data_IF_712446291299
#
_entry.id   IF_712446291299
#
_cell.length_a   1.000
_cell.length_b   1.000
_cell.length_c   1.000
_cell.angle_alpha   90.00
_cell.angle_beta   90.00
_cell.angle_gamma   90.00
#
_symmetry.space_group_name_H-M   'P 1'
#
loop_
_entity.id
_entity.type
_entity.pdbx_description
1 polymer ?
#
# COMPACT_ATOMS: atom_id res chain seq x y z
N UNK A 1 -15.35 -27.79 0.72
CA UNK A 1 -15.53 -26.52 0.72
C UNK A 1 -16.79 -25.62 1.05
N UNK A 2 -16.45 -25.28 2.63
CA UNK A 2 -17.00 -24.57 3.41
C UNK A 2 -16.48 -23.31 3.34
N UNK A 3 -17.34 -22.01 3.04
CA UNK A 3 -17.41 -20.60 3.42
C UNK A 3 -17.31 -20.82 4.40
N UNK A 4 -16.52 -20.66 5.91
CA UNK A 4 -16.57 -20.23 6.92
C UNK A 4 -16.98 -18.31 6.98
N UNK A 5 -18.06 -18.56 7.45
CA UNK A 5 -19.25 -16.77 7.41
C UNK A 5 -18.10 -17.11 8.99
N UNK A 6 -17.87 -15.77 9.16
CA UNK A 6 -17.22 -15.47 10.57
C UNK A 6 -18.83 -14.22 10.76
N UNK A 7 -19.58 -15.53 11.32
CA UNK A 7 -20.46 -14.38 11.99
C UNK A 7 -19.83 -14.31 13.66
N UNK A 8 -19.65 -12.91 13.86
CA UNK A 8 -19.34 -12.16 14.95
C UNK A 8 -20.58 -12.25 15.63
N UNK A 9 -20.49 -13.28 16.72
CA UNK A 9 -21.63 -14.21 17.67
C UNK A 9 -21.96 -12.82 18.59
N UNK A 10 -23.34 -12.17 18.63
CA UNK A 10 -23.35 -10.91 19.45
C UNK A 10 -23.10 -11.94 20.78
N UNK A 11 -22.18 -11.23 21.49
CA UNK A 11 -21.51 -11.29 22.86
C UNK A 11 -23.12 -10.54 23.43
N UNK A 12 -23.80 -10.86 24.15
CA UNK A 12 -24.90 -10.59 24.75
C UNK A 12 -24.23 -10.16 26.23
N UNK A 13 -23.06 -9.78 26.76
CA UNK A 13 -22.68 -9.66 27.57
C UNK A 13 -21.77 -7.90 28.06
N UNK A 14 -21.65 -7.39 26.58
CA UNK A 14 -21.24 -6.22 26.21
C UNK A 14 -22.41 -5.14 25.39
N UNK A 15 -23.80 -5.09 25.41
CA UNK A 15 -24.63 -3.92 25.40
C UNK A 15 -24.17 -2.92 25.99
N UNK A 16 -23.27 -2.17 25.67
CA UNK A 16 -22.84 -1.16 26.78
C UNK A 16 -23.25 -0.12 24.93
N UNK A 17 -24.43 -0.14 24.75
CA UNK A 17 -25.04 0.93 23.66
C UNK A 17 -24.70 2.12 24.05
N UNK A 18 -23.87 2.96 22.62
CA UNK A 18 -23.48 4.79 22.97
C UNK A 18 -25.35 4.85 22.70
N UNK A 19 -25.16 6.10 23.23
CA UNK A 19 -26.32 6.65 23.60
C UNK A 19 -26.00 8.08 22.16
N UNK A 20 -27.05 8.72 21.53
CA UNK A 20 -26.88 9.29 20.01
C UNK A 20 -27.72 10.59 20.07
N UNK A 21 -27.04 11.82 19.68
CA UNK A 21 -27.94 12.99 20.01
C UNK A 21 -27.33 13.38 18.48
N UNK A 22 -28.19 13.65 17.75
CA UNK A 22 -28.36 14.41 16.47
C UNK A 22 -28.34 15.75 16.35
N UNK A 23 -27.82 16.32 16.02
CA UNK A 23 -27.59 18.18 15.66
C UNK A 23 -26.94 18.95 14.41
N UNK A 24 -27.63 19.78 14.69
CA UNK A 24 -27.20 20.60 13.28
C UNK A 24 -26.32 21.47 13.84
N UNK A 25 -25.09 21.71 12.96
CA UNK A 25 -24.16 22.47 13.35
C UNK A 25 -23.59 23.77 12.31
N UNK A 26 -23.41 25.23 12.13
CA UNK A 26 -23.43 25.47 11.02
C UNK A 26 -21.59 25.46 11.23
N UNK A 27 -21.11 25.78 9.77
CA UNK A 27 -19.84 25.80 9.34
C UNK A 27 -19.25 26.71 10.50
N UNK A 28 -20.05 28.09 10.91
CA UNK A 28 -19.18 29.39 11.76
C UNK A 28 -18.99 28.33 12.89
N UNK A 29 -19.48 27.27 13.38
CA UNK A 29 -19.47 26.79 14.78
C UNK A 29 -18.33 25.85 14.85
N UNK A 30 -18.04 24.99 14.02
CA UNK A 30 -17.43 23.91 13.66
C UNK A 30 -16.08 24.68 13.33
N UNK A 31 -15.63 25.21 12.73
CA UNK A 31 -14.86 25.91 12.52
C UNK A 31 -14.23 26.87 13.47
N UNK A 32 -14.85 27.30 14.44
CA UNK A 32 -14.21 28.35 15.49
C UNK A 32 -12.61 27.92 15.83
N UNK A 33 -12.38 28.66 16.15
CA UNK A 33 -11.19 28.65 16.67
C UNK A 33 -10.38 27.49 16.51
N UNK A 34 -10.45 26.83 14.93
CA UNK A 34 -9.44 25.80 13.80
C UNK A 34 -7.82 26.41 13.85
N UNK A 35 -7.36 24.99 14.62
CA UNK A 35 -6.01 25.25 14.74
C UNK A 35 -5.16 23.80 14.32
N UNK A 36 -4.30 23.82 13.18
CA UNK A 36 -3.42 22.69 12.75
C UNK A 36 -2.25 22.95 13.28
N UNK A 37 -2.09 21.75 14.04
CA UNK A 37 0.19 22.30 14.84
C UNK A 37 0.25 20.48 13.85
N UNK A 38 -0.24 20.31 13.33
CA UNK A 38 0.40 19.38 12.30
C UNK A 38 1.71 19.53 11.77
N UNK A 39 1.81 20.44 11.33
CA UNK A 39 2.68 21.31 10.73
C UNK A 39 3.94 21.52 10.97
N UNK A 40 3.93 21.53 12.73
CA UNK A 40 5.04 21.89 13.47
C UNK A 40 5.33 20.97 14.41
N UNK A 41 4.93 19.86 14.10
CA UNK A 41 5.14 18.62 15.22
C UNK A 41 4.68 18.95 16.67
N UNK A 42 3.85 19.91 16.91
CA UNK A 42 3.66 20.49 18.21
C UNK A 42 2.07 19.76 18.60
N UNK A 43 1.69 19.01 17.95
CA UNK A 43 0.15 18.45 18.23
C UNK A 43 -0.72 18.19 17.45
N UNK A 44 -2.10 17.75 17.89
CA UNK A 44 -2.99 17.67 16.84
C UNK A 44 -4.04 18.55 16.14
N UNK A 45 -5.16 18.21 15.41
CA UNK A 45 -5.61 19.20 14.73
C UNK A 45 -6.99 19.45 15.66
N UNK A 46 -7.05 20.67 15.64
CA UNK A 46 -8.50 21.13 16.92
C UNK A 46 -9.73 22.59 15.92
N UNK A 47 -10.45 22.36 16.60
CA UNK A 47 -11.71 23.13 16.69
C UNK A 47 -12.46 23.53 17.43
N UNK A 48 -13.23 24.13 17.19
CA UNK A 48 -14.73 24.58 18.17
C UNK A 48 -13.95 24.86 19.48
N UNK A 49 -13.13 26.16 19.17
CA UNK A 49 -12.31 27.03 20.80
C UNK A 49 -11.72 25.55 21.61
N UNK A 50 -10.84 24.85 20.28
CA UNK A 50 -10.23 23.39 21.08
C UNK A 50 -10.49 22.56 22.09
N UNK A 51 -12.33 22.37 21.53
CA UNK A 51 -13.02 21.38 22.23
C UNK A 51 -13.02 20.09 21.26
N UNK A 52 -12.71 20.45 19.80
CA UNK A 52 -12.88 19.41 19.28
C UNK A 52 -11.55 18.35 18.77
N UNK A 53 -11.03 17.47 19.35
CA UNK A 53 -10.29 17.10 18.58
C UNK A 53 -10.63 16.02 17.42
N UNK A 54 -10.28 16.93 16.39
CA UNK A 54 -10.53 16.64 14.53
C UNK A 54 -9.44 15.38 14.44
N UNK A 55 -8.49 15.22 14.83
CA UNK A 55 -7.33 13.91 14.47
C UNK A 55 -7.07 13.32 15.91
N UNK A 56 -7.74 12.48 16.55
CA UNK A 56 -7.39 11.65 17.43
C UNK A 56 -6.54 10.48 17.08
N UNK A 57 -5.84 9.77 17.98
CA UNK A 57 -4.52 9.12 17.37
C UNK A 57 -5.23 7.68 16.76
N UNK A 58 -6.25 7.47 16.77
CA UNK A 58 -6.65 5.97 15.53
C UNK A 58 -7.04 7.06 14.24
N UNK A 59 -7.04 8.55 14.57
CA UNK A 59 -7.36 8.96 12.77
C UNK A 59 -6.22 8.92 11.67
N UNK A 60 -6.44 8.85 10.93
CA UNK A 60 -5.25 8.67 9.74
C UNK A 60 -4.99 10.32 9.73
N UNK A 61 -4.11 10.31 9.09
CA UNK A 61 -3.41 12.09 8.28
C UNK A 61 -4.25 12.68 7.32
N UNK A 62 -4.17 13.46 7.01
CA UNK A 62 -5.45 14.66 6.08
C UNK A 62 -4.56 14.22 4.66
N UNK A 63 -5.22 13.15 3.99
CA UNK A 63 -4.65 12.34 2.83
C UNK A 63 -5.18 12.97 1.52
N UNK A 64 -5.90 14.32 1.59
CA UNK A 64 -6.93 14.86 0.37
C UNK A 64 -5.91 15.89 0.05
N UNK A 65 -5.15 16.31 0.86
CA UNK A 65 -4.11 17.95 0.67
C UNK A 65 -3.99 17.99 -1.33
N UNK A 66 -3.20 16.98 -1.58
CA UNK A 66 -3.02 17.06 -3.16
C UNK A 66 -4.27 17.08 -4.14
N UNK A 67 -5.16 16.64 -3.64
CA UNK A 67 -6.63 16.62 -4.42
C UNK A 67 -7.49 17.37 -4.97
N UNK A 68 -7.40 18.29 -5.63
CA UNK A 68 -7.61 19.83 -6.16
C UNK A 68 -9.17 19.15 -6.66
N UNK A 69 -9.47 18.68 -7.17
CA UNK A 69 -10.97 18.09 -7.49
C UNK A 69 -11.45 17.84 -6.20
N UNK A 70 -11.36 16.64 -5.44
CA UNK A 70 -11.93 16.71 -4.29
C UNK A 70 -12.18 18.14 -3.63
N UNK A 71 -11.18 18.25 -3.11
CA UNK A 71 -11.57 20.05 -2.43
C UNK A 71 -12.49 20.80 -3.05
N UNK A 72 -12.41 20.90 -4.21
CA UNK A 72 -12.90 21.83 -4.82
C UNK A 72 -14.81 21.57 -5.33
N UNK A 73 -14.90 20.13 -5.55
CA UNK A 73 -16.31 19.71 -5.39
C UNK A 73 -16.82 19.96 -3.78
N UNK A 74 -16.12 19.73 -2.99
CA UNK A 74 -16.87 19.68 -1.23
C UNK A 74 -17.50 21.32 -1.16
N UNK A 75 -16.33 22.17 -1.95
CA UNK A 75 -16.87 23.49 -1.06
C UNK A 75 -18.08 24.23 -2.16
N UNK A 76 -18.09 23.75 -3.41
CA UNK A 76 -19.01 23.96 -4.55
C UNK A 76 -20.20 23.20 -4.05
N UNK A 77 -20.42 21.95 -3.32
CA UNK A 77 -21.44 21.49 -3.03
C UNK A 77 -22.19 22.30 -1.83
N UNK A 78 -20.86 22.85 -1.36
CA UNK A 78 -21.23 23.59 0.07
C UNK A 78 -22.10 24.89 -0.20
N UNK A 79 -21.10 25.71 -1.25
CA UNK A 79 -21.65 26.42 -1.84
C UNK A 79 -23.35 26.66 -2.43
N UNK A 80 -23.65 25.47 -3.41
CA UNK A 80 -24.41 25.05 -4.01
C UNK A 80 -25.99 24.58 -3.17
N UNK A 81 -25.54 25.02 -1.99
CA UNK A 81 -26.52 23.70 -0.75
C UNK A 81 -26.84 22.40 -0.84
N UNK A 82 -25.68 21.77 -1.68
CA UNK A 82 -25.97 20.29 -1.60
C UNK A 82 -25.83 19.86 -0.30
N UNK A 83 -26.55 18.62 -0.24
CA UNK A 83 -26.15 18.06 1.59
C UNK A 83 -24.86 17.14 1.15
N UNK A 84 -24.18 17.50 2.25
CA UNK A 84 -23.01 16.73 2.26
C UNK A 84 -23.17 15.54 3.06
N UNK A 85 -22.47 14.47 3.20
CA UNK A 85 -22.22 13.44 4.23
C UNK A 85 -22.49 13.95 5.81
N UNK A 86 -22.85 13.49 6.58
CA UNK A 86 -22.83 14.41 8.14
C UNK A 86 -21.87 13.84 8.74
N UNK A 87 -21.35 14.57 10.01
CA UNK A 87 -20.31 14.20 10.78
C UNK A 87 -20.74 13.40 11.91
N UNK A 88 -19.79 12.74 12.52
CA UNK A 88 -19.65 11.70 13.46
C UNK A 88 -18.82 12.16 14.89
N UNK A 89 -19.08 13.03 15.72
CA UNK A 89 -18.61 13.14 16.99
C UNK A 89 -18.66 12.29 18.60
N UNK A 90 -17.65 12.03 18.83
CA UNK A 90 -17.39 10.95 19.71
C UNK A 90 -17.56 11.83 21.15
N UNK A 91 -18.34 11.55 22.18
CA UNK A 91 -18.25 11.94 23.62
C UNK A 91 -17.82 10.83 24.86
N UNK A 92 -17.03 11.19 25.74
CA UNK A 92 -17.01 9.98 26.37
C UNK A 92 -17.92 10.24 27.45
N UNK A 93 -18.36 9.42 27.94
CA UNK A 93 -19.50 8.89 29.43
C UNK A 93 -19.42 9.82 30.44
N UNK A 94 -18.15 10.07 30.92
CA UNK A 94 -17.57 10.83 31.99
C UNK A 94 -17.73 12.32 31.45
N UNK A 95 -17.51 12.64 30.45
CA UNK A 95 -17.66 14.56 29.78
C UNK A 95 -19.34 14.51 30.60
N UNK A 96 -20.43 13.38 30.22
CA UNK A 96 -21.44 13.83 30.50
C UNK A 96 -21.89 13.49 31.84
N UNK A 97 -21.38 12.78 32.93
CA UNK A 97 -21.42 12.66 34.02
C UNK A 97 -20.77 13.16 35.24
N UNK A 98 -19.87 14.06 34.66
CA UNK A 98 -19.30 15.33 35.51
C UNK A 98 -20.51 16.56 35.37
N UNK A 99 -21.57 16.50 34.88
CA UNK A 99 -22.56 17.67 35.36
C UNK A 99 -22.22 18.89 34.04
N UNK A 100 -21.21 18.44 33.07
CA UNK A 100 -20.96 19.47 32.25
C UNK A 100 -21.97 20.22 31.13
N UNK A 101 -22.40 21.20 30.84
CA UNK A 101 -23.12 21.36 29.87
C UNK A 101 -22.59 20.94 28.60
N UNK A 102 -23.37 20.46 27.77
CA UNK A 102 -23.41 20.46 26.03
C UNK A 102 -22.42 21.41 25.30
N UNK A 103 -22.05 22.51 25.89
CA UNK A 103 -21.04 23.62 25.52
C UNK A 103 -19.93 23.49 25.81
N UNK A 104 -19.57 22.73 26.74
CA UNK A 104 -18.45 22.33 27.75
C UNK A 104 -17.73 20.73 27.60
N UNK A 105 -18.53 19.93 26.75
CA UNK A 105 -17.92 18.56 26.83
C UNK A 105 -16.53 18.87 25.52
N UNK A 106 -15.77 18.21 26.04
CA UNK A 106 -14.34 17.85 25.36
C UNK A 106 -14.91 16.41 24.38
N UNK A 107 -14.82 16.46 23.03
CA UNK A 107 -15.51 16.35 21.74
C UNK A 107 -14.25 15.69 20.71
N UNK A 108 -14.06 14.34 20.28
CA UNK A 108 -13.34 13.85 18.94
C UNK A 108 -14.24 13.51 18.03
N UNK A 109 -13.49 13.58 16.71
CA UNK A 109 -14.35 13.66 15.37
C UNK A 109 -13.82 12.18 15.13
N UNK A 110 -15.17 11.33 14.87
CA UNK A 110 -15.33 9.98 14.49
C UNK A 110 -15.07 9.38 13.44
N UNK A 111 -16.09 10.50 12.60
CA UNK A 111 -15.71 10.41 10.88
C UNK A 111 -16.08 12.21 10.47
N UNK A 112 -15.52 12.42 9.83
CA UNK A 112 -15.88 13.42 8.73
C UNK A 112 -14.36 14.61 9.01
N UNK A 113 -13.36 14.11 9.73
CA UNK A 113 -12.46 14.55 9.77
C UNK A 113 -11.67 15.43 7.89
N UNK A 114 -11.27 14.41 6.80
CA UNK A 114 -10.90 15.12 5.84
C UNK A 114 -11.50 16.34 5.61
N UNK A 115 -13.65 16.03 5.24
CA UNK A 115 -14.53 17.06 5.13
C UNK A 115 -14.26 18.23 5.96
N UNK A 116 -13.91 18.17 7.68
CA UNK A 116 -13.41 19.64 8.38
C UNK A 116 -12.97 20.13 7.93
N UNK A 117 -11.31 19.43 7.96
CA UNK A 117 -9.78 19.72 7.59
C UNK A 117 -10.01 20.84 6.42
N UNK A 118 -10.64 20.34 5.33
CA UNK A 118 -10.66 20.80 3.97
C UNK A 118 -11.51 22.25 4.46
N UNK A 119 -12.76 22.09 4.96
CA UNK A 119 -13.60 23.41 5.25
C UNK A 119 -12.91 24.03 5.76
N UNK A 120 -12.21 24.20 6.75
CA UNK A 120 -11.42 25.00 7.64
C UNK A 120 -10.23 25.70 7.51
N UNK A 121 -9.19 24.52 6.34
CA UNK A 121 -8.11 24.67 5.68
C UNK A 121 -9.00 26.30 4.07
N UNK A 122 -9.87 25.90 3.71
CA UNK A 122 -10.15 26.84 2.67
C UNK A 122 -11.11 28.42 3.63
N UNK A 123 -11.37 28.54 4.26
CA UNK A 123 -11.58 29.71 5.19
C UNK A 123 -10.54 30.26 5.89
N UNK A 124 -9.65 29.66 5.93
CA UNK A 124 -7.85 30.17 6.58
C UNK A 124 -7.08 30.10 5.17
N UNK A 125 -7.58 30.46 4.15
CA UNK A 125 -7.15 30.13 2.88
C UNK A 125 -5.72 29.88 2.54
N UNK A 126 -5.80 28.58 2.60
CA UNK A 126 -4.41 27.65 2.29
C UNK A 126 -4.49 27.12 0.96
N UNK A 127 -6.04 27.22 0.62
CA UNK A 127 -6.05 26.75 -0.88
C UNK A 127 -7.14 27.70 -1.89
N UNK A 128 -7.43 27.94 -3.43
CA UNK A 128 -8.21 28.64 -3.97
C UNK A 128 -9.27 27.72 -4.30
N UNK A 129 -10.15 28.19 -4.51
CA UNK A 129 -11.45 27.11 -5.42
C UNK A 129 -11.58 28.02 -6.63
N UNK A 130 -11.71 27.01 -7.82
CA UNK A 130 -11.99 27.67 -9.39
C UNK A 130 -13.36 28.16 -9.27
N UNK A 131 -13.86 29.17 -9.69
CA UNK A 131 -15.37 29.57 -10.15
C UNK A 131 -15.01 30.13 -11.78
N UNK A 132 -15.50 29.67 -12.54
CA UNK A 132 -16.00 30.19 -13.95
C UNK A 132 -14.37 30.48 -14.36
N UNK A 133 -13.48 29.25 -14.19
CA UNK A 133 -12.11 29.48 -14.92
C UNK A 133 -11.00 30.33 -13.97
N UNK A 134 -11.54 30.84 -12.66
CA UNK A 134 -10.85 31.62 -12.36
C UNK A 134 -10.53 31.34 -10.79
N UNK A 135 -9.10 31.45 -10.15
CA UNK A 135 -9.12 31.16 -8.93
C UNK A 135 -9.69 32.17 -7.43
N UNK A 136 -10.52 31.61 -6.61
CA UNK A 136 -10.77 32.21 -5.45
C UNK A 136 -10.29 31.81 -4.24
N UNK A 137 -9.92 32.97 -3.54
CA UNK A 137 -9.79 32.33 -1.77
C UNK A 137 -10.47 32.47 -1.25
N UNK A 138 -10.79 32.34 -0.13
CA UNK A 138 -11.47 32.96 0.94
C UNK A 138 -11.61 34.66 0.80
N UNK A 139 -10.19 35.22 1.13
CA UNK A 139 -10.07 36.50 1.05
C UNK A 139 -11.00 37.37 -0.13
N UNK A 140 -10.54 37.16 -1.41
CA UNK A 140 -11.35 37.79 -2.52
C UNK A 140 -12.78 36.47 -3.47
N UNK A 141 -12.66 35.95 -2.28
CA UNK A 141 -14.59 35.51 -2.60
C UNK A 141 -15.57 36.18 -1.98
N UNK A 142 -16.47 36.77 -2.68
CA UNK A 142 -17.94 37.62 -2.69
C UNK A 142 -18.64 36.96 -1.30
N UNK A 143 -18.73 38.04 -0.54
CA UNK A 143 -19.33 38.29 0.85
C UNK A 143 -20.56 37.22 1.02
N UNK A 144 -21.69 37.42 -0.36
CA UNK A 144 -22.37 36.49 -0.61
C UNK A 144 -22.17 34.89 0.04
N UNK A 145 -21.43 34.55 -0.93
CA UNK A 145 -20.94 32.64 -1.00
C UNK A 145 -20.18 32.48 0.75
N UNK A 146 -19.55 33.35 0.72
CA UNK A 146 -18.70 33.51 2.26
C UNK A 146 -19.63 33.05 3.25
N UNK A 147 -21.43 34.05 3.20
CA UNK A 147 -22.14 33.90 4.39
C UNK A 147 -22.88 32.84 3.47
N UNK A 148 -23.21 32.02 2.84
CA UNK A 148 -23.26 30.80 2.97
C UNK A 148 -22.58 29.70 2.73
N UNK A 149 -21.50 29.76 2.35
CA UNK A 149 -20.52 28.42 3.51
C UNK A 149 -20.31 28.73 5.04
N UNK A 150 -20.37 29.72 5.94
CA UNK A 150 -20.52 30.18 6.71
C UNK A 150 -21.80 29.84 7.68
N UNK A 151 -23.03 29.91 7.01
CA UNK A 151 -24.25 29.33 7.59
C UNK A 151 -24.81 28.58 7.09
N UNK A 152 -23.73 27.81 6.21
CA UNK A 152 -24.29 26.16 5.76
C UNK A 152 -24.47 24.88 7.00
N UNK A 153 -25.69 24.10 7.04
CA UNK A 153 -25.92 23.35 8.39
C UNK A 153 -25.14 22.26 7.92
N UNK A 154 -24.41 21.85 8.89
CA UNK A 154 -23.89 20.54 8.97
C UNK A 154 -24.52 19.11 9.57
N UNK A 155 -24.85 18.31 9.54
CA UNK A 155 -25.69 17.43 9.96
C UNK A 155 -24.49 16.54 10.43
N UNK A 156 -24.63 16.62 12.48
CA UNK A 156 -23.51 15.90 13.65
C UNK A 156 -24.56 15.04 14.12
N UNK A 157 -23.67 14.53 14.14
CA UNK A 157 -24.37 12.91 15.28
C UNK A 157 -23.17 13.03 16.27
N UNK A 158 -23.68 13.24 17.71
CA UNK A 158 -23.04 12.89 18.60
C UNK A 158 -22.59 11.83 19.70
N UNK A 159 -22.13 11.20 19.38
CA UNK A 159 -21.53 9.38 19.89
C UNK A 159 -21.50 9.34 21.11
N UNK A 160 -22.16 9.57 22.64
CA UNK A 160 -21.56 9.06 23.74
C UNK A 160 -21.63 7.57 24.37
N UNK A 161 -19.93 6.94 24.61
CA UNK A 161 -19.85 6.42 24.76
C UNK A 161 -18.40 5.80 25.69
N UNK A 162 -18.13 5.03 26.30
CA UNK A 162 -16.61 4.69 26.49
C UNK A 162 -15.78 4.87 24.86
N UNK A 163 -14.54 5.04 25.38
CA UNK A 163 -13.37 4.46 24.25
C UNK A 163 -13.73 3.60 23.55
N UNK A 164 -13.64 2.32 24.45
CA UNK A 164 -14.17 1.11 23.55
C UNK A 164 -14.92 0.77 22.70
N UNK A 165 -16.41 1.33 23.22
CA UNK A 165 -17.59 1.96 22.44
C UNK A 165 -17.31 2.46 20.89
N UNK A 166 -16.57 3.73 20.92
CA UNK A 166 -16.34 4.50 20.30
C UNK A 166 -15.13 3.97 19.31
N UNK A 167 -14.32 3.16 19.84
CA UNK A 167 -13.08 3.00 18.64
C UNK A 167 -13.93 1.40 17.89
N UNK A 168 -14.95 0.88 18.47
CA UNK A 168 -15.43 -0.83 18.02
C UNK A 168 -16.47 -0.01 16.81
N UNK A 169 -17.37 1.09 17.66
CA UNK A 169 -18.30 1.89 16.36
C UNK A 169 -17.06 2.34 15.18
N UNK A 170 -15.97 3.68 15.51
CA UNK A 170 -15.25 3.89 14.24
C UNK A 170 -14.90 2.37 13.23
N UNK A 171 -14.75 1.45 13.47
CA UNK A 171 -14.76 0.10 12.79
C UNK A 171 -15.52 -0.39 12.22
N UNK A 172 -16.76 -0.25 12.84
CA UNK A 172 -17.96 -1.03 12.46
C UNK A 172 -18.46 -0.03 10.82
N UNK A 173 -18.25 1.12 11.20
CA UNK A 173 -18.78 2.40 10.42
C UNK A 173 -17.74 2.33 8.77
N UNK A 174 -16.34 1.92 8.86
CA UNK A 174 -15.66 1.80 7.71
C UNK A 174 -15.40 0.31 7.24
N UNK A 175 -16.13 -0.79 7.53
CA UNK A 175 -15.79 -2.07 7.58
C UNK A 175 -16.26 -2.40 5.67
N UNK A 176 -17.76 -1.69 5.69
CA UNK A 176 -18.54 -2.30 4.67
C UNK A 176 -17.84 -1.23 3.17
N UNK A 177 -17.47 -0.33 3.21
CA UNK A 177 -16.70 0.88 2.13
C UNK A 177 -15.63 0.70 2.40
N UNK A 178 -14.57 -0.26 3.02
CA UNK A 178 -13.41 -0.27 3.69
C UNK A 178 -12.27 0.71 2.66
N UNK A 179 -12.58 2.05 3.43
CA UNK A 179 -11.25 2.70 2.82
C UNK A 179 -10.23 2.66 4.01
N UNK A 180 -10.35 2.02 5.31
CA UNK A 180 -9.50 2.00 5.82
C UNK A 180 -8.43 0.46 5.36
N UNK A 181 -7.05 0.92 5.84
CA UNK A 181 -6.39 -0.38 5.45
C UNK A 181 -5.82 -0.85 6.59
N UNK A 182 -5.70 -2.29 6.79
CA UNK A 182 -5.29 -3.51 7.84
C UNK A 182 -4.61 -3.03 8.75
N UNK A 183 -3.24 -1.64 8.27
CA UNK A 183 -2.95 -0.97 9.56
C UNK A 183 -3.82 -0.09 10.11
N UNK A 184 -4.07 0.41 9.53
CA UNK A 184 -5.57 1.57 9.98
C UNK A 184 -6.24 1.15 11.37
N UNK A 185 -6.29 -0.55 10.65
CA UNK A 185 -7.63 -0.90 11.94
C UNK A 185 -6.69 -1.33 12.97
N UNK A 186 -5.68 -1.96 12.71
CA UNK A 186 -4.66 -2.31 13.53
C UNK A 186 -3.65 -1.12 14.67
N UNK A 187 -3.77 0.19 13.64
CA UNK A 187 -3.25 1.24 14.71
C UNK A 187 -4.49 1.55 15.67
N UNK A 188 -6.16 1.91 15.55
CA UNK A 188 -7.28 2.14 16.08
C UNK A 188 -7.46 0.61 17.81
N UNK A 189 -6.74 -0.04 17.27
CA UNK A 189 -6.50 -1.48 18.33
C UNK A 189 -5.29 -1.06 19.16
N UNK A 190 -4.41 -0.93 18.55
CA UNK A 190 -3.14 -1.32 19.36
C UNK A 190 -2.84 0.53 20.22
N UNK A 191 -3.31 0.95 20.92
CA UNK A 191 -2.92 2.48 20.79
C UNK A 191 -2.14 2.81 22.26
N UNK A 192 -0.83 3.45 21.95
CA UNK A 192 0.28 3.49 23.16
C UNK A 192 1.25 4.22 22.56
N UNK A 193 2.00 4.78 23.45
CA UNK A 193 3.38 5.38 22.91
C UNK A 193 4.03 4.76 22.38
N UNK A 194 4.63 3.77 22.09
CA UNK A 194 5.13 2.88 20.97
C UNK A 194 4.43 3.02 19.53
N UNK A 195 3.18 3.21 19.46
CA UNK A 195 2.35 3.19 18.44
C UNK A 195 2.29 4.55 18.35
N UNK A 196 2.50 5.82 18.70
CA UNK A 196 2.61 7.22 18.24
C UNK A 196 4.00 7.53 17.67
N UNK A 197 4.73 6.82 18.61
CA UNK A 197 6.45 6.94 18.21
C UNK A 197 6.82 6.29 17.06
N UNK A 198 6.16 5.00 16.64
CA UNK A 198 6.26 4.28 15.34
C UNK A 198 5.77 5.11 14.38
N UNK A 199 4.38 5.91 14.84
CA UNK A 199 4.06 6.62 13.35
C UNK A 199 5.12 8.19 13.30
N UNK A 200 5.58 8.72 13.81
CA UNK A 200 6.60 9.84 14.20
C UNK A 200 7.62 9.50 12.79
N UNK A 201 8.17 7.98 12.89
CA UNK A 201 9.32 7.76 12.12
C UNK A 201 8.99 7.04 10.96
N UNK A 202 7.80 6.36 10.67
CA UNK A 202 6.99 5.33 9.43
C UNK A 202 6.01 6.57 8.82
N UNK A 203 5.57 7.04 9.31
CA UNK A 203 4.14 7.94 8.80
C UNK A 203 4.48 9.62 8.63
N UNK A 204 3.86 10.19 7.62
CA UNK A 204 4.09 11.42 6.91
C UNK A 204 3.22 12.32 7.97
N UNK A 205 3.13 12.27 9.26
CA UNK A 205 2.57 12.84 10.32
C UNK A 205 2.91 14.14 9.99
N UNK A 206 3.79 14.92 9.92
CA UNK A 206 4.04 16.30 9.29
C UNK A 206 5.03 16.56 8.43
N UNK A 207 4.77 17.89 7.60
CA UNK A 207 5.32 18.47 6.07
C UNK A 207 6.77 18.35 6.98
N UNK A 208 7.99 18.22 7.83
CA UNK A 208 9.14 17.87 8.26
C UNK A 208 8.99 16.14 7.90
N UNK A 209 8.50 15.36 8.48
CA UNK A 209 8.10 13.83 8.40
C UNK A 209 8.01 13.69 7.09
N UNK A 210 6.88 14.55 6.49
CA UNK A 210 7.56 14.13 4.68
C UNK A 210 8.31 14.71 3.99
N UNK A 211 9.25 15.71 4.25
CA UNK A 211 10.63 15.78 3.83
C UNK A 211 11.45 14.95 3.89
N UNK A 212 11.80 14.12 5.02
CA UNK A 212 12.64 13.49 5.60
C UNK A 212 12.33 11.73 4.85
N UNK A 213 11.06 11.51 4.93
CA UNK A 213 10.51 10.54 4.39
C UNK A 213 11.42 10.16 2.63
N UNK A 214 10.96 11.36 1.92
CA UNK A 214 11.49 11.52 0.71
C UNK A 214 12.63 11.94 0.50
N UNK A 215 13.37 12.34 1.84
CA UNK A 215 14.99 12.28 1.34
C UNK A 215 15.99 11.18 0.61
N UNK A 216 16.17 11.15 -0.34
CA UNK A 216 16.52 10.17 -1.40
C UNK A 216 18.18 10.15 -1.19
N UNK A 217 18.56 11.36 -0.41
CA UNK A 217 20.15 10.52 -0.28
C UNK A 217 20.69 10.16 1.23
N UNK A 218 19.32 10.14 1.84
CA UNK A 218 18.87 9.32 3.02
C UNK A 218 19.10 7.58 2.64
N UNK A 219 20.18 6.82 2.96
CA UNK A 219 19.62 5.01 3.22
C UNK A 219 18.28 4.84 3.64
N UNK A 220 18.14 5.47 4.72
CA UNK A 220 16.94 5.07 4.97
C UNK A 220 15.84 5.59 5.09
N UNK A 221 15.41 5.97 3.63
CA UNK A 221 14.53 7.11 2.65
C UNK A 221 13.45 5.67 2.71
N UNK A 222 12.54 5.87 3.07
CA UNK A 222 11.39 5.29 3.36
C UNK A 222 10.58 4.84 1.50
N UNK A 223 10.60 5.59 0.99
CA UNK A 223 9.73 5.85 -0.16
C UNK A 223 10.42 4.49 -1.33
N UNK A 224 12.07 4.41 -0.87
CA UNK A 224 12.63 3.01 -1.61
C UNK A 224 11.96 1.72 -1.46
N UNK A 225 10.91 1.34 -0.44
CA UNK A 225 10.80 0.30 0.09
C UNK A 225 8.79 0.20 0.16
N UNK A 226 8.55 1.39 -0.37
CA UNK A 226 6.91 1.59 -0.33
C UNK A 226 6.92 2.79 -1.07
N UNK A 227 5.23 3.13 -1.82
CA UNK A 227 4.88 4.28 -2.82
C UNK A 227 4.73 5.63 -1.70
N UNK A 228 4.47 6.70 -2.43
CA UNK A 228 4.13 7.85 -1.52
C UNK A 228 2.73 7.93 -0.74
N UNK A 229 1.96 7.21 -1.72
CA UNK A 229 0.48 6.92 -1.17
C UNK A 229 0.62 6.10 -0.43
N UNK A 230 1.38 4.86 -0.11
CA UNK A 230 0.99 4.30 0.80
C UNK A 230 1.42 4.78 2.27
N UNK A 231 2.59 5.96 2.59
CA UNK A 231 2.69 6.16 3.67
C UNK A 231 1.83 6.91 4.46
N UNK A 232 1.49 7.88 3.35
CA UNK A 232 -0.30 8.78 3.92
C UNK A 232 -1.56 7.42 4.83
N UNK A 233 -0.98 6.43 4.10
CA UNK A 233 -2.02 5.23 4.90
C UNK A 233 -1.76 4.54 6.15
N UNK A 234 -0.33 4.88 5.94
CA UNK A 234 0.44 3.93 7.42
C UNK A 234 1.04 2.57 6.80
N UNK A 235 0.48 2.21 5.87
CA UNK A 235 0.97 0.88 4.66
C UNK A 235 2.61 0.67 4.89
N UNK A 236 3.60 1.88 5.75
CA UNK A 236 4.58 1.57 5.61
C UNK A 236 5.11 0.82 6.63
N UNK A 237 4.34 1.43 7.87
CA UNK A 237 4.57 0.86 9.17
C UNK A 237 4.09 -0.45 9.51
N UNK A 238 2.89 -1.02 8.26
CA UNK A 238 3.01 -2.56 8.37
C UNK A 238 3.99 -3.51 7.72
N UNK A 239 5.04 -2.68 6.81
CA UNK A 239 5.79 -2.91 6.28
C UNK A 239 7.06 -3.47 7.46
N UNK A 240 7.72 -2.11 8.08
CA UNK A 240 8.38 -2.45 9.21
C UNK A 240 7.93 -3.19 10.38
N UNK A 241 6.46 -3.11 10.64
CA UNK A 241 6.18 -4.21 11.31
C UNK A 241 6.11 -5.53 10.77
N UNK A 242 5.69 -5.92 9.89
CA UNK A 242 6.03 -7.36 9.02
C UNK A 242 7.62 -7.76 9.21
N UNK A 243 8.18 -6.95 8.99
CA UNK A 243 10.26 -7.13 9.10
C UNK A 243 10.30 -7.60 10.59
N UNK A 244 9.41 -6.36 11.80
CA UNK A 244 10.71 -6.55 13.13
C UNK A 244 9.64 -8.16 13.85
N UNK A 245 8.33 -8.05 13.29
CA UNK A 245 7.57 -9.59 13.69
C UNK A 245 7.98 -10.87 13.35
N UNK A 246 8.39 -10.55 11.88
CA UNK A 246 9.07 -12.05 11.28
C UNK A 246 10.59 -12.32 11.53
N UNK A 247 11.29 -11.28 12.50
CA UNK A 247 12.60 -11.60 13.04
C UNK A 247 12.11 -11.90 14.20
N UNK A 248 11.58 -11.54 14.96
CA UNK A 248 11.24 -11.79 16.76
C UNK A 248 10.41 -13.03 16.27
N UNK A 249 10.02 -13.65 15.67
CA UNK A 249 9.36 -15.00 15.60
C UNK A 249 9.48 -16.12 14.83
N UNK A 250 11.07 -16.41 14.74
CA UNK A 250 11.90 -16.82 14.04
C UNK A 250 11.34 -18.36 13.63
N UNK A 251 10.82 -18.84 14.56
CA UNK A 251 10.32 -20.38 15.13
C UNK A 251 8.83 -20.20 14.61
N UNK A 252 8.25 -19.15 14.10
CA UNK A 252 6.70 -19.42 13.58
C UNK A 252 7.21 -19.03 12.06
N UNK A 253 8.18 -19.03 11.38
CA UNK A 253 8.40 -18.66 10.44
C UNK A 253 7.43 -19.75 8.99
N UNK A 254 6.28 -19.20 8.56
CA UNK A 254 5.16 -19.58 7.10
C UNK A 254 4.11 -20.86 8.11
N UNK A 255 3.87 -20.45 9.15
CA UNK A 255 3.07 -20.92 9.77
C UNK A 255 1.88 -20.27 10.22
N UNK A 256 2.17 -19.14 10.88
CA UNK A 256 1.52 -18.14 11.08
C UNK A 256 1.18 -17.04 10.00
N UNK A 257 0.17 -16.26 9.92
CA UNK A 257 -0.41 -15.75 8.76
C UNK A 257 0.27 -14.14 9.33
N UNK A 258 0.94 -13.32 7.80
CA UNK A 258 1.17 -12.09 8.55
C UNK A 258 0.57 -10.96 9.44
N UNK A 259 -0.55 -10.93 9.33
CA UNK A 259 -1.94 -10.32 9.89
C UNK A 259 -2.03 -10.54 10.99
N UNK A 260 -1.99 -12.05 11.65
CA UNK A 260 -1.68 -12.30 13.35
C UNK A 260 -0.82 -12.26 13.70
N UNK A 261 0.72 -12.46 12.78
CA UNK A 261 1.90 -11.73 13.75
C UNK A 261 2.06 -10.55 14.06
N UNK A 262 2.21 -9.70 13.03
CA UNK A 262 1.75 -7.86 13.22
C UNK A 262 0.81 -8.19 14.79
N UNK A 263 -0.27 -8.33 14.76
CA UNK A 263 -1.17 -7.99 15.42
C UNK A 263 -0.91 -8.51 17.26
N UNK A 264 0.30 -10.03 17.11
CA UNK A 264 0.80 -10.24 18.21
C UNK A 264 1.36 -9.26 18.72
N UNK A 265 2.84 -8.93 17.70
CA UNK A 265 3.88 -8.10 17.77
C UNK A 265 3.31 -6.51 18.74
N UNK A 266 2.81 -6.06 17.77
CA UNK A 266 1.68 -4.54 18.34
C UNK A 266 1.19 -5.38 19.69
N UNK A 267 0.48 -6.15 20.13
CA UNK A 267 -0.40 -5.97 21.28
C UNK A 267 0.84 -6.50 22.36
N UNK A 268 2.37 -6.80 21.99
CA UNK A 268 3.44 -7.16 22.91
C UNK A 268 3.87 -5.79 23.36
N UNK A 269 4.08 -5.05 22.50
CA UNK A 269 4.71 -3.87 22.47
C UNK A 269 4.06 -2.58 22.59
N UNK A 270 2.64 -2.52 23.05
CA UNK A 270 1.24 -1.47 22.96
C UNK A 270 1.85 -0.22 23.99
N UNK A 271 2.40 -1.36 25.27
CA UNK A 271 2.58 -0.91 26.64
C UNK A 271 4.32 -0.01 26.54
N UNK A 272 5.34 -0.29 25.91
CA UNK A 272 6.58 0.35 25.36
C UNK A 272 6.22 1.73 25.67
N UNK A 273 7.20 2.62 25.96
CA UNK A 273 7.42 3.94 26.09
C UNK A 273 7.83 4.44 24.82
N UNK A 274 8.45 3.72 23.78
CA UNK A 274 8.55 3.82 22.47
C UNK A 274 9.02 2.85 21.21
N UNK A 275 9.06 3.22 20.33
CA UNK A 275 9.34 2.23 19.27
C UNK A 275 11.14 1.99 18.60
N UNK A 276 11.27 2.31 19.53
CA UNK A 276 13.01 2.63 19.37
C UNK A 276 13.70 0.85 19.06
N UNK A 277 13.04 0.09 19.44
CA UNK A 277 13.40 -1.29 18.61
C UNK A 277 12.76 -1.60 17.38
N UNK A 278 11.85 -1.49 17.27
CA UNK A 278 11.11 -1.48 16.10
C UNK A 278 12.12 -0.66 14.65
N UNK A 279 12.12 0.60 15.09
CA UNK A 279 13.14 1.54 14.45
C UNK A 279 14.66 0.99 13.70
N UNK A 280 15.24 0.40 15.36
CA UNK A 280 16.52 -0.17 15.36
C UNK A 280 16.37 -1.45 14.25
N UNK A 281 15.51 -2.22 14.33
CA UNK A 281 15.54 -3.31 13.32
C UNK A 281 15.10 -3.29 11.95
N UNK A 282 14.30 -1.87 11.52
CA UNK A 282 14.28 -1.78 10.04
C UNK A 282 15.75 -1.18 10.20
N UNK A 283 16.33 -0.40 11.12
CA UNK A 283 17.71 0.14 10.06
C UNK A 283 19.09 -0.94 10.24
N UNK A 284 18.48 -1.82 10.92
CA UNK A 284 19.49 -2.98 10.63
C UNK A 284 19.70 -3.61 9.44
N UNK A 285 18.00 -4.30 9.08
CA UNK A 285 17.65 -4.87 7.95
C UNK A 285 18.05 -3.62 6.62
N UNK A 286 17.96 -2.27 6.68
CA UNK A 286 18.52 -1.67 5.50
C UNK A 286 19.69 -1.50 5.69
N UNK A 287 20.69 -1.70 6.59
CA UNK A 287 22.02 -1.53 6.69
C UNK A 287 22.71 -2.54 5.99
N UNK A 288 22.08 -4.10 6.15
CA UNK A 288 22.41 -4.93 5.34
C UNK A 288 22.02 -4.72 4.06
N UNK A 289 21.00 -4.66 3.42
CA UNK A 289 20.59 -4.55 2.02
C UNK A 289 21.48 -3.54 1.82
N UNK A 290 21.47 -2.29 2.07
CA UNK A 290 22.64 -1.38 1.12
C UNK A 290 24.17 -1.96 1.32
N UNK A 291 24.33 -2.72 2.40
CA UNK A 291 26.13 -3.16 2.73
C UNK A 291 26.10 -4.55 1.50
N UNK A 292 25.04 -4.97 1.24
CA UNK A 292 25.11 -6.58 0.75
C UNK A 292 24.69 -6.09 -0.99
N UNK A 293 24.14 -5.60 -1.11
CA UNK A 293 23.65 -4.97 -2.36
C UNK A 293 24.09 -3.43 -3.12
N UNK A 294 24.18 -2.47 -2.51
CA UNK A 294 24.33 -1.85 -2.70
C UNK A 294 25.71 -0.64 -2.13
N UNK A 295 27.01 -1.43 -2.18
CA UNK A 295 27.94 -0.84 -1.51
C UNK A 295 28.76 -0.26 -2.72
N UNK A 296 28.74 0.99 -2.69
CA UNK A 296 30.05 1.63 -3.17
C UNK A 296 28.83 2.28 -4.01
N UNK A 297 28.00 2.71 -4.99
CA UNK A 297 27.27 3.18 -5.75
C UNK A 297 26.90 4.89 -4.36
N UNK A 298 27.01 5.68 -5.82
CA UNK A 298 27.09 6.75 -5.25
C UNK A 298 25.40 7.34 -5.28
N UNK A 299 24.68 6.97 -5.83
CA UNK A 299 22.96 7.09 -5.69
C UNK A 299 22.17 5.85 -5.33
N UNK A 300 21.63 6.10 -4.18
CA UNK A 300 20.98 4.76 -3.61
C UNK A 300 19.81 4.53 -4.66
N UNK A 301 19.64 2.93 -5.17
CA UNK A 301 18.35 2.79 -6.43
C UNK A 301 16.77 3.39 -5.67
N UNK A 302 16.29 3.82 -6.55
CA UNK A 302 14.82 3.91 -6.60
C UNK A 302 14.17 2.75 -7.65
N UNK A 303 14.14 1.84 -6.96
CA UNK A 303 13.60 0.81 -7.56
C UNK A 303 11.78 0.45 -7.18
N UNK A 304 11.01 0.24 -8.06
CA UNK A 304 9.45 -0.24 -7.98
C UNK A 304 9.84 -1.75 -7.42
N UNK A 305 10.67 -2.56 -7.41
CA UNK A 305 11.28 -3.93 -7.34
C UNK A 305 11.71 -4.09 -6.03
N UNK A 306 12.20 -3.04 -5.43
CA UNK A 306 12.60 -3.19 -4.00
C UNK A 306 11.15 -3.34 -2.90
N UNK A 307 9.92 -2.99 -3.12
CA UNK A 307 8.81 -2.75 -2.70
C UNK A 307 7.83 -4.19 -2.32
N UNK A 308 8.71 -5.06 -2.63
CA UNK A 308 8.27 -6.73 -2.41
C UNK A 308 9.11 -7.40 -2.40
N UNK A 309 9.72 -7.18 -2.24
CA UNK A 309 10.95 -7.61 -1.79
C UNK A 309 10.81 -8.71 -0.01
N UNK A 310 11.27 -9.55 -0.24
CA UNK A 310 10.55 -10.48 1.54
C UNK A 310 12.23 -10.38 2.21
N UNK A 311 12.65 -9.03 2.62
CA UNK A 311 13.63 -8.52 3.42
C UNK A 311 14.03 -9.39 4.33
N UNK A 312 13.00 -9.13 5.37
CA UNK A 312 13.10 -10.07 6.79
C UNK A 312 13.38 -11.38 6.22
N UNK A 313 13.03 -11.90 5.39
CA UNK A 313 13.43 -13.16 5.42
C UNK A 313 14.80 -13.84 4.99
N UNK A 314 15.14 -12.85 4.01
CA UNK A 314 16.63 -12.49 3.32
C UNK A 314 17.92 -12.27 4.31
N UNK A 315 17.01 -11.50 5.02
CA UNK A 315 18.22 -10.85 6.41
C UNK A 315 18.27 -12.52 7.72
N UNK A 316 17.30 -12.47 7.80
CA UNK A 316 17.27 -14.11 8.19
C UNK A 316 18.64 -15.20 7.65
N UNK A 317 18.18 -15.46 7.00
CA UNK A 317 18.59 -16.57 6.13
C UNK A 317 20.19 -16.29 5.92
N UNK A 318 20.46 -15.01 5.16
CA UNK A 318 21.71 -14.65 4.81
C UNK A 318 22.16 -13.72 5.79
N UNK A 319 21.48 -12.93 6.32
CA UNK A 319 22.54 -11.85 7.21
C UNK A 319 23.40 -11.92 8.45
N UNK A 320 23.23 -13.44 8.63
CA UNK A 320 24.75 -13.76 9.30
C UNK A 320 25.74 -14.05 8.69
N UNK A 321 26.30 -13.84 7.27
CA UNK A 321 26.74 -14.27 6.39
C UNK A 321 27.77 -13.29 6.33
N UNK A 322 29.02 -13.55 6.26
CA UNK A 322 30.16 -12.80 5.82
C UNK A 322 30.64 -12.86 4.06
N UNK A 323 30.44 -11.89 3.64
CA UNK A 323 30.60 -11.68 2.06
C UNK A 323 32.16 -10.85 2.02
N UNK A 324 32.79 -11.10 0.97
CA UNK A 324 34.42 -10.10 0.83
C UNK A 324 33.44 -9.15 -0.07
N UNK A 325 34.36 -8.01 -0.05
CA UNK A 325 34.32 -6.96 -0.93
C UNK A 325 33.84 -6.92 -2.78
N UNK A 326 34.64 -7.89 -2.74
CA UNK A 326 34.67 -8.46 -4.45
C UNK A 326 33.48 -9.37 -4.40
N UNK A 327 32.68 -10.00 -3.24
CA UNK A 327 31.40 -11.08 -3.78
C UNK A 327 30.20 -9.80 -3.69
N UNK A 328 30.28 -8.98 -2.98
CA UNK A 328 29.46 -7.66 -2.75
C UNK A 328 29.11 -6.91 -3.92
N UNK A 329 30.41 -6.53 -4.61
CA UNK A 329 30.53 -6.01 -5.71
C UNK A 329 30.27 -6.45 -6.66
N UNK A 330 30.45 -8.00 -7.09
CA UNK A 330 29.58 -8.64 -8.09
C UNK A 330 28.02 -8.99 -7.98
N UNK A 331 27.46 -8.75 -6.45
CA UNK A 331 26.17 -9.18 -6.23
C UNK A 331 25.49 -7.64 -6.72
N UNK A 332 26.43 -6.42 -6.47
CA UNK A 332 25.36 -4.99 -6.84
C UNK A 332 25.53 -5.28 -8.37
N UNK A 333 26.68 -5.58 -9.09
CA UNK A 333 26.72 -5.83 -10.79
C UNK A 333 25.78 -6.76 -11.34
N UNK A 334 25.76 -7.74 -10.86
CA UNK A 334 24.47 -8.62 -11.42
C UNK A 334 23.11 -8.34 -10.78
N UNK A 335 22.92 -8.05 -9.74
CA UNK A 335 21.32 -7.08 -9.49
C UNK A 335 20.98 -6.00 -10.69
N UNK A 336 21.94 -5.20 -10.81
CA UNK A 336 21.65 -3.73 -11.81
C UNK A 336 21.81 -4.46 -13.27
N UNK A 337 22.31 -5.11 -13.49
CA UNK A 337 21.95 -6.02 -15.05
C UNK A 337 21.15 -6.69 -15.08
N UNK A 338 20.46 -7.14 -14.33
CA UNK A 338 19.02 -7.80 -14.48
C UNK A 338 17.83 -7.18 -14.48
N UNK A 339 17.92 -6.23 -13.83
CA UNK A 339 17.51 -5.26 -13.17
C UNK A 339 16.84 -4.48 -14.68
N UNK A 340 18.27 -3.69 -15.09
CA UNK A 340 18.48 -2.75 -16.48
C UNK A 340 17.41 -3.95 -17.66
N UNK A 341 17.38 -5.00 -17.66
CA UNK A 341 16.65 -6.05 -18.68
C UNK A 341 15.26 -6.28 -18.28
N UNK A 342 14.77 -5.25 -17.74
CA UNK A 342 13.43 -5.50 -17.04
C UNK A 342 12.48 -6.53 -18.48
N UNK A 343 12.86 -6.01 -19.56
CA UNK A 343 11.55 -6.95 -20.53
C UNK A 343 11.56 -8.86 -20.28
N UNK A 344 12.66 -9.06 -19.87
CA UNK A 344 12.81 -10.50 -19.80
C UNK A 344 12.85 -11.20 -18.75
N UNK A 345 12.25 -10.82 -17.33
CA UNK A 345 12.00 -10.87 -15.95
C UNK A 345 10.39 -11.01 -15.49
N UNK A 346 9.89 -11.50 -14.73
CA UNK A 346 8.35 -11.45 -14.37
C UNK A 346 8.35 -11.24 -13.12
N UNK A 347 9.76 -11.58 -11.93
CA UNK A 347 9.60 -11.56 -10.61
C UNK A 347 10.96 -10.89 -10.17
N UNK A 348 11.05 -9.57 -10.33
CA UNK A 348 12.18 -8.90 -10.07
C UNK A 348 12.04 -9.16 -8.22
N UNK A 349 11.23 -9.28 -7.63
CA UNK A 349 11.48 -10.00 -6.06
C UNK A 349 12.58 -10.82 -5.83
N UNK A 350 12.62 -11.76 -7.11
CA UNK A 350 13.20 -13.55 -6.64
C UNK A 350 15.04 -12.40 -7.77
N UNK A 351 15.42 -11.47 -7.76
CA UNK A 351 16.75 -11.41 -8.04
C UNK A 351 17.68 -11.15 -7.19
N UNK A 352 17.29 -10.55 -5.87
CA UNK A 352 18.10 -10.71 -5.22
C UNK A 352 18.08 -12.05 -4.10
N UNK A 353 17.57 -12.58 -4.17
CA UNK A 353 17.50 -14.16 -3.68
C UNK A 353 18.35 -15.10 -4.70
N UNK A 354 18.16 -14.80 -6.06
CA UNK A 354 19.07 -15.44 -6.71
C UNK A 354 20.40 -15.36 -6.84
N UNK A 355 20.80 -14.00 -6.71
CA UNK A 355 21.95 -13.65 -6.44
C UNK A 355 22.85 -13.96 -5.72
N UNK A 356 22.34 -13.43 -4.34
CA UNK A 356 23.06 -14.39 -3.03
C UNK A 356 23.08 -15.75 -2.52
N UNK A 357 22.36 -16.06 -3.72
CA UNK A 357 22.30 -17.74 -3.94
C UNK A 357 23.68 -18.43 -4.80
N UNK A 358 24.12 -17.23 -5.20
CA UNK A 358 25.63 -17.78 -6.54
C UNK A 358 24.49 -17.72 -7.83
N UNK A 359 23.68 -17.28 -8.11
CA UNK A 359 23.00 -16.95 -9.35
C UNK A 359 23.46 -18.32 -10.29
N UNK A 360 22.90 -19.14 -9.24
CA UNK A 360 22.63 -20.54 -10.56
C UNK A 360 21.99 -20.99 -11.66
N UNK A 361 22.55 -20.63 -12.88
CA UNK A 361 21.53 -20.62 -13.84
C UNK A 361 20.40 -21.69 -14.18
N UNK A 362 20.62 -23.05 -13.31
CA UNK A 362 19.31 -23.83 -13.23
C UNK A 362 19.07 -23.44 -12.13
N UNK A 363 18.48 -22.68 -11.43
CA UNK A 363 17.76 -22.67 -10.27
C UNK A 363 17.15 -21.01 -10.99
N UNK A 364 17.79 -20.43 -12.31
CA UNK A 364 17.12 -18.69 -12.61
C UNK A 364 15.42 -18.81 -12.88
N UNK A 365 15.17 -19.83 -13.41
CA UNK A 365 13.83 -19.94 -14.23
C UNK A 365 12.59 -20.20 -12.37
N UNK A 366 13.31 -20.31 -11.57
CA UNK A 366 12.70 -20.55 -10.37
C UNK A 366 12.72 -19.24 -9.30
N UNK A 367 13.47 -17.98 -9.24
CA UNK A 367 13.34 -17.02 -8.74
C UNK A 367 13.16 -15.79 -9.63
N UNK A 368 13.66 -15.62 -10.90
CA UNK A 368 13.45 -14.71 -12.21
C UNK A 368 12.01 -14.94 -12.93
N UNK A 369 11.69 -16.15 -12.96
CA UNK A 369 10.20 -16.27 -13.80
C UNK A 369 10.71 -15.83 -15.17
N UNK A 370 11.02 -15.86 -16.20
CA UNK A 370 11.19 -14.95 -17.15
C UNK A 370 10.57 -15.03 -18.02
N UNK A 371 9.42 -13.92 -18.73
CA UNK A 371 8.68 -13.79 -19.36
C UNK A 371 8.87 -14.17 -20.61
N UNK A 372 9.96 -14.01 -21.38
CA UNK A 372 10.63 -14.20 -22.69
C UNK A 372 11.32 -15.59 -22.98
N UNK A 373 11.35 -15.59 -23.90
CA UNK A 373 12.11 -17.34 -24.21
C UNK A 373 13.76 -16.13 -24.38
N UNK A 374 14.70 -17.02 -24.00
CA UNK A 374 16.08 -16.79 -24.49
C UNK A 374 16.44 -16.69 -26.05
N UNK A 375 16.88 -15.55 -26.53
CA UNK A 375 17.21 -15.63 -28.17
C UNK A 375 17.56 -17.03 -28.75
N UNK A 376 18.98 -17.55 -27.62
CA UNK A 376 19.45 -18.82 -28.41
C UNK A 376 18.23 -19.69 -28.41
N UNK A 377 17.58 -20.15 -27.63
CA UNK A 377 16.24 -20.90 -27.49
C UNK A 377 15.41 -20.50 -29.02
N UNK A 378 14.73 -19.44 -29.18
CA UNK A 378 14.21 -18.86 -30.18
C UNK A 378 14.65 -19.49 -31.08
N UNK A 379 15.90 -19.15 -31.50
CA UNK A 379 16.37 -19.73 -32.82
C UNK A 379 16.81 -21.32 -33.03
N UNK A 380 17.08 -22.03 -31.87
CA UNK A 380 16.85 -22.96 -31.96
C UNK A 380 15.78 -23.66 -32.09
N UNK A 381 14.92 -23.46 -31.53
CA UNK A 381 13.46 -24.20 -31.96
C UNK A 381 13.13 -23.85 -32.98
N UNK A 382 13.29 -22.71 -33.52
CA UNK A 382 12.93 -22.41 -35.62
C UNK A 382 13.39 -23.30 -35.96
N UNK A 383 14.52 -23.29 -35.68
CA UNK A 383 15.51 -24.71 -36.67
C UNK A 383 15.07 -25.89 -36.26
N UNK A 384 14.53 -26.34 -35.44
CA UNK A 384 14.09 -27.93 -34.76
C UNK A 384 12.38 -27.91 -35.66
N UNK A 385 12.19 -26.70 -35.46
CA UNK A 385 10.95 -27.13 -36.22
C UNK A 385 11.12 -26.85 -37.69
N UNK A 386 11.76 -26.05 -38.33
CA UNK A 386 12.06 -26.10 -40.11
C UNK A 386 10.78 -24.88 -40.70
N UNK A 387 10.56 -24.24 -39.46
CA UNK A 387 9.68 -23.06 -39.51
C UNK A 387 8.34 -23.44 -40.25
N UNK A 388 8.30 -24.83 -39.68
CA UNK A 388 6.88 -25.25 -39.86
C UNK A 388 5.61 -24.82 -38.84
N UNK A 389 4.76 -24.87 -38.68
CA UNK A 389 3.65 -24.74 -37.83
C UNK A 389 2.79 -25.78 -37.47
N UNK A 390 2.89 -26.03 -36.14
CA UNK A 390 2.71 -27.37 -35.99
C UNK A 390 0.96 -27.86 -36.01
N UNK A 391 0.43 -26.78 -35.86
CA UNK A 391 -0.98 -26.82 -36.39
C UNK A 391 -1.68 -26.75 -37.54
N UNK A 392 -0.92 -26.25 -38.57
CA UNK A 392 -1.72 -26.10 -40.17
C UNK A 392 -0.49 -27.28 -41.10
N UNK A 393 0.64 -27.23 -40.01
CA UNK A 393 1.76 -28.19 -41.26
C UNK A 393 2.14 -27.31 -42.06
N UNK A 394 2.32 -26.10 -42.08
CA UNK A 394 2.70 -25.15 -42.99
C UNK A 394 4.00 -24.20 -42.84
N UNK A 395 4.88 -24.33 -43.73
CA UNK A 395 5.93 -23.39 -43.38
C UNK A 395 5.77 -21.37 -43.11
N UNK A 396 6.45 -21.14 -42.75
CA UNK A 396 6.20 -19.83 -42.54
C UNK A 396 7.66 -19.36 -42.15
N UNK A 397 7.96 -18.34 -42.72
CA UNK A 397 9.01 -16.98 -42.48
C UNK A 397 8.83 -16.85 -41.10
N UNK A 398 10.51 -16.70 -40.14
CA UNK A 398 10.35 -16.28 -38.61
C UNK A 398 9.59 -15.09 -38.19
N UNK A 399 10.00 -14.13 -39.35
CA UNK A 399 8.74 -12.99 -39.09
C UNK A 399 7.31 -12.96 -39.29
N UNK A 400 7.01 -14.41 -39.79
CA UNK A 400 5.37 -14.48 -39.70
C UNK A 400 5.20 -15.35 -38.68
N UNK A 401 5.39 -15.65 -37.64
CA UNK A 401 5.70 -16.47 -37.16
C UNK A 401 5.79 -16.10 -35.25
N UNK A 402 5.08 -16.55 -34.59
CA UNK A 402 5.16 -15.92 -33.01
C UNK A 402 5.51 -16.74 -31.58
N UNK A 403 6.38 -16.45 -31.06
CA UNK A 403 7.06 -17.46 -30.06
C UNK A 403 5.55 -17.69 -29.13
N UNK A 404 5.14 -19.21 -28.76
CA UNK A 404 4.33 -19.42 -27.48
C UNK A 404 4.57 -20.41 -26.66
N UNK A 405 3.88 -20.08 -25.31
CA UNK A 405 4.21 -21.09 -24.61
C UNK A 405 2.96 -21.88 -24.54
N UNK A 406 3.95 -23.43 -24.44
CA UNK A 406 2.65 -24.94 -24.61
C UNK A 406 2.10 -24.68 -23.70
N UNK A 407 2.71 -24.60 -22.39
CA UNK A 407 1.92 -24.45 -21.06
C UNK A 407 1.31 -22.52 -21.06
N UNK A 408 0.25 -22.84 -20.65
CA UNK A 408 0.41 -20.90 -20.84
C UNK A 408 1.17 -20.28 -19.32
N UNK A 409 1.77 -19.25 -19.78
CA UNK A 409 2.22 -18.54 -18.55
C UNK A 409 1.11 -18.22 -17.46
N UNK A 410 -0.06 -17.50 -17.30
CA UNK A 410 -0.76 -17.71 -16.55
C UNK A 410 -1.21 -19.04 -15.56
N UNK A 411 -1.15 -20.17 -15.82
CA UNK A 411 -0.81 -21.39 -15.43
C UNK A 411 -0.06 -21.72 -15.24
N UNK A 412 1.12 -21.04 -14.79
CA UNK A 412 2.88 -21.15 -14.34
C UNK A 412 3.53 -22.11 -15.19
N UNK A 413 3.91 -21.64 -16.55
CA UNK A 413 4.42 -22.13 -17.66
C UNK A 413 5.79 -21.16 -17.67
N UNK A 414 6.56 -22.05 -17.86
CA UNK A 414 8.52 -21.52 -17.72
C UNK A 414 8.33 -20.73 -18.99
N UNK A 415 9.56 -20.05 -19.07
CA UNK A 415 10.36 -19.93 -20.73
C UNK A 415 11.26 -20.19 -20.81
N UNK A 416 11.17 -21.81 -20.86
CA UNK A 416 12.65 -22.57 -20.84
C UNK A 416 12.00 -23.29 -22.36
N UNK A 417 12.99 -23.70 -23.20
CA UNK A 417 13.04 -24.49 -24.42
C UNK A 417 12.06 -25.43 -24.75
N UNK A 418 11.89 -26.20 -23.57
CA UNK A 418 10.71 -27.54 -23.56
C UNK A 418 9.13 -26.79 -23.27
N UNK A 419 9.18 -25.88 -23.04
CA UNK A 419 7.60 -24.94 -23.51
C UNK A 419 7.46 -24.14 -24.36
N UNK A 420 8.35 -24.14 -25.26
CA UNK A 420 8.09 -23.29 -26.43
C UNK A 420 7.69 -24.01 -27.83
N UNK A 421 7.07 -23.09 -28.54
CA UNK A 421 6.82 -23.14 -29.85
C UNK A 421 6.39 -22.02 -30.68
N UNK A 422 7.09 -22.08 -31.77
CA UNK A 422 6.85 -21.78 -33.09
C UNK A 422 5.35 -21.64 -33.69
N UNK A 423 4.18 -20.73 -33.07
CA UNK A 423 3.11 -20.56 -34.41
C UNK A 423 3.19 -19.61 -35.40
N UNK A 424 2.60 -19.94 -36.48
CA UNK A 424 2.16 -18.74 -37.54
C UNK A 424 1.28 -17.83 -37.03
N UNK A 425 1.68 -16.22 -36.67
CA UNK A 425 0.62 -14.98 -35.82
C UNK A 425 -0.49 -14.85 -36.35
N UNK A 426 -1.16 -15.78 -37.21
CA UNK A 426 -2.68 -16.43 -37.28
C UNK A 426 -3.06 -17.22 -36.58
N UNK A 427 -2.68 -18.34 -36.30
CA UNK A 427 -2.85 -19.47 -35.84
C UNK A 427 -2.63 -19.23 -34.15
N UNK A 428 -1.56 -18.49 -33.66
CA UNK A 428 -1.63 -18.07 -32.25
C UNK A 428 -2.72 -16.91 -31.46
N UNK A 429 -3.05 -16.69 -32.60
CA UNK A 429 -4.35 -15.41 -32.13
C UNK A 429 -5.39 -16.05 -32.39
N UNK A 430 -5.76 -17.48 -33.16
CA UNK A 430 -7.00 -17.85 -33.20
C UNK A 430 -6.84 -19.08 -31.70
N UNK A 431 -5.92 -19.49 -31.33
CA UNK A 431 -5.59 -20.37 -30.27
C UNK A 431 -5.34 -19.41 -29.01
N UNK A 432 -5.51 -18.12 -28.92
CA UNK A 432 -5.95 -17.56 -27.85
C UNK A 432 -7.22 -16.63 -27.82
N UNK A 433 -7.50 -16.63 -28.82
CA UNK A 433 -9.11 -16.13 -29.30
C UNK A 433 -9.97 -17.03 -28.66
N UNK A 434 -9.57 -18.34 -28.39
CA UNK A 434 -9.97 -19.47 -28.67
C UNK A 434 -11.04 -20.44 -29.68
N UNK A 435 -10.72 -19.78 -30.84
CA UNK A 435 -11.01 -20.12 -32.12
C UNK A 435 -10.53 -21.58 -32.40
N UNK A 436 -9.12 -21.92 -31.93
CA UNK A 436 -8.89 -22.90 -32.25
C UNK A 436 -8.70 -23.77 -30.73
N UNK A 437 -9.17 -24.86 -30.81
CA UNK A 437 -9.45 -26.16 -29.23
C UNK A 437 -8.40 -26.97 -29.81
N UNK A 438 -7.00 -26.09 -28.68
CA UNK A 438 -5.70 -27.42 -28.70
C UNK A 438 -5.23 -27.51 -27.20
N UNK A 439 -4.84 -28.49 -26.90
CA UNK A 439 -4.46 -28.34 -25.67
C UNK A 439 -3.19 -28.64 -25.61
N UNK A 440 -2.63 -27.82 -24.84
CA UNK A 440 -0.99 -28.06 -24.34
C UNK A 440 -0.21 -29.33 -24.46
N UNK A 441 -0.59 -30.41 -24.21
CA UNK A 441 -0.28 -31.81 -24.84
C UNK A 441 -0.56 -31.95 -25.52
N UNK A 442 -1.57 -31.74 -26.87
CA UNK A 442 -1.55 -31.79 -28.29
C UNK A 442 -0.58 -31.27 -29.07
N UNK A 443 -0.24 -30.09 -28.82
CA UNK A 443 0.57 -29.15 -29.41
C UNK A 443 1.93 -29.64 -29.34
N UNK A 444 2.59 -29.87 -27.62
CA UNK A 444 3.63 -30.49 -27.75
C UNK A 444 3.85 -31.90 -28.47
N UNK A 445 3.00 -32.93 -28.56
CA UNK A 445 2.89 -34.35 -29.77
C UNK A 445 3.29 -33.84 -30.57
N UNK A 446 2.74 -32.85 -31.43
CA UNK A 446 2.78 -32.24 -32.72
C UNK A 446 4.11 -31.61 -32.78
N UNK A 447 4.56 -30.92 -32.31
CA UNK A 447 5.98 -29.92 -32.12
C UNK A 447 6.52 -31.54 -31.78
N UNK A 448 6.48 -32.64 -31.51
CA UNK A 448 7.78 -33.61 -30.90
C UNK A 448 7.90 -34.29 -32.47
N UNK A 449 6.60 -34.69 -33.18
CA UNK A 449 6.82 -35.05 -34.45
C UNK A 449 7.24 -34.58 -35.26
N UNK A 450 7.45 -33.26 -35.70
CA UNK A 450 7.85 -32.17 -36.48
C UNK A 450 9.65 -32.12 -36.15
N UNK A 451 10.07 -32.30 -34.66
CA UNK A 451 11.14 -31.89 -34.38
C UNK A 451 12.02 -33.65 -34.48
N UNK A 452 11.29 -34.78 -34.61
CA UNK A 452 12.02 -35.71 -35.12
C UNK A 452 11.50 -36.23 -36.16
N UNK A 453 11.14 -35.50 -37.11
CA UNK A 453 10.84 -35.40 -38.62
C UNK A 453 11.98 -34.63 -39.27
N UNK A 454 12.33 -34.04 -38.34
CA UNK A 454 13.71 -33.10 -39.26
C UNK A 454 15.06 -33.24 -38.12
N UNK A 455 15.06 -34.40 -37.59
CA UNK A 455 16.71 -35.27 -37.32
C UNK A 455 16.82 -34.62 -35.70
N UNK A 456 15.97 -34.15 -35.20
CA UNK A 456 16.10 -33.59 -33.51
C UNK A 456 15.86 -34.70 -32.63
N UNK A 457 15.73 -35.60 -32.38
CA UNK A 457 14.92 -36.68 -31.28
C UNK A 457 15.73 -38.31 -31.72
#
# INVERSE_FOLDING_TARGET
MATKNNTDAFDDTSMIGMEVINKSLTIREICKGYVDNSIKDEGGVSSMDGRLNIRPRYQRTYIVDDNKVWKEKLINSIICGYPINRIYIGVDVEEKAKGKSFIEWALEMLDGQQRTITICNFINGVFPIEINGKPYFWSNLDEKYRDRIMNYQLDATYCIGDEEARIKWFKRINQPNSLLTNQELRNSTYLGEFLEDAKRFFCATSKHAQKQINDKTDKYCITRYTSATAIDRCEFLEVALDWASYIAYEDLRGDEDMDKRICRYMAQHQKDDNAKELITTYKTVVDWIVDTYWKNQEDYPTFDEFQKVEWARLFCEYGCNEYTEDEKKEFTEKCLDIIESRYDISSPKGVFEWVIRGAKEDEANEFLKPRRFKTRDLDNMYMQQGGIDPIDNKYYPRDNMAAHHIRPWMDKGTSTFDNLVWLSKENHNKLHAGAISLSGVELKNRLNELRKANGYF
#
